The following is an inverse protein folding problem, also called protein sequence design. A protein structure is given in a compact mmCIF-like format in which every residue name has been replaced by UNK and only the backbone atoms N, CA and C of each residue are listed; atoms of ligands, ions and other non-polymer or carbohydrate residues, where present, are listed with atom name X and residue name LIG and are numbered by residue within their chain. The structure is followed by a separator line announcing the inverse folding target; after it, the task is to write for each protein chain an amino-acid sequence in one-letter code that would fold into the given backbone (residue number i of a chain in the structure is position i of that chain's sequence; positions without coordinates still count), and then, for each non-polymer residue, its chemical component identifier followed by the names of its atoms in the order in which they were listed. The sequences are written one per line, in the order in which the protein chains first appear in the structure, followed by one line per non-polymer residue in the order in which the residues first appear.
data_IF_121758681924
#
_entry.id   IF_121758681924
#
_cell.length_a   1.000
_cell.length_b   1.000
_cell.length_c   1.000
_cell.angle_alpha   90.00
_cell.angle_beta   90.00
_cell.angle_gamma   90.00
#
_symmetry.space_group_name_H-M   'P 1'
#
loop_
_entity.id
_entity.type
_entity.pdbx_description
1 polymer ?
#
# COMPACT_ATOMS: atom_id res chain seq x y z
N UNK A 1 18.68 16.27 -5.41
CA UNK A 1 19.55 14.84 -4.67
C UNK A 1 18.91 15.20 -2.70
N UNK A 2 18.06 14.23 -3.00
CA UNK A 2 16.73 14.10 -1.88
C UNK A 2 17.35 12.78 -1.11
N UNK A 3 18.05 13.29 0.35
CA UNK A 3 18.54 11.93 0.97
C UNK A 3 16.90 11.25 1.47
N UNK A 4 16.79 9.87 1.88
CA UNK A 4 16.22 9.52 2.33
C UNK A 4 16.19 9.33 4.09
N UNK A 5 14.91 10.31 3.92
CA UNK A 5 14.51 10.06 5.95
C UNK A 5 14.66 8.40 6.62
N UNK A 6 15.11 7.98 7.61
CA UNK A 6 15.53 6.72 8.04
C UNK A 6 14.13 6.69 8.58
N UNK A 7 13.18 5.49 7.55
CA UNK A 7 11.79 5.20 8.55
C UNK A 7 12.17 4.76 9.30
N UNK A 8 10.74 4.26 10.24
CA UNK A 8 11.00 3.16 10.83
C UNK A 8 11.15 1.78 9.87
N UNK A 9 11.69 0.71 10.14
CA UNK A 9 11.93 -0.47 9.36
C UNK A 9 10.17 -0.65 9.12
N UNK A 10 10.19 -0.62 7.96
CA UNK A 10 9.50 -1.52 6.91
C UNK A 10 8.68 -2.72 7.04
N UNK A 11 7.46 -2.73 7.88
CA UNK A 11 6.85 -4.05 7.58
C UNK A 11 7.36 -4.81 6.21
N UNK A 12 7.59 -5.83 6.19
CA UNK A 12 8.45 -6.82 4.82
C UNK A 12 7.03 -6.35 3.99
N UNK A 13 7.75 -6.14 2.35
CA UNK A 13 6.78 -5.87 1.15
C UNK A 13 5.91 -6.93 1.03
N UNK A 14 4.64 -7.03 0.79
CA UNK A 14 3.24 -7.64 0.17
C UNK A 14 3.35 -8.80 -1.12
N UNK A 15 4.59 -8.65 -1.13
CA UNK A 15 4.68 -9.30 -2.43
C UNK A 15 5.92 -10.38 -2.71
N UNK A 16 6.45 -10.78 -1.09
CA UNK A 16 7.25 -11.49 -0.88
C UNK A 16 6.89 -12.73 -1.13
N UNK A 17 6.90 -13.80 -2.00
CA UNK A 17 6.39 -14.79 -2.00
C UNK A 17 6.55 -15.45 -0.56
N UNK A 18 5.91 -15.83 0.65
CA UNK A 18 6.51 -16.27 1.29
C UNK A 18 6.88 -17.76 1.60
N UNK A 19 8.33 -18.05 1.46
CA UNK A 19 8.24 -19.20 1.83
C UNK A 19 9.06 -19.94 2.85
N UNK A 20 7.91 -21.25 3.09
CA UNK A 20 8.19 -21.61 4.19
C UNK A 20 8.63 -22.91 3.80
N UNK A 21 10.52 -22.49 4.28
CA UNK A 21 11.55 -23.36 4.84
C UNK A 21 11.22 -23.67 6.03
N UNK A 22 10.37 -25.15 6.12
CA UNK A 22 10.19 -26.17 7.33
C UNK A 22 11.63 -27.48 7.05
N UNK A 23 12.39 -27.12 7.94
CA UNK A 23 13.54 -28.32 7.58
C UNK A 23 13.19 -29.15 8.16
N UNK A 24 13.26 -30.41 7.80
CA UNK A 24 13.21 -31.53 8.30
C UNK A 24 13.97 -32.29 9.04
N UNK A 25 13.76 -32.72 10.73
CA UNK A 25 15.30 -33.30 11.22
C UNK A 25 15.52 -34.89 10.54
N UNK A 26 17.04 -35.52 9.95
CA UNK A 26 17.46 -36.02 9.91
C UNK A 26 17.74 -37.23 11.29
N UNK A 27 17.27 -38.37 11.34
CA UNK A 27 17.42 -39.30 12.06
C UNK A 27 19.03 -39.77 12.84
N UNK A 28 19.36 -39.00 14.16
CA UNK A 28 20.42 -39.85 14.66
C UNK A 28 20.52 -41.38 14.89
N UNK A 29 20.73 -42.11 14.07
CA UNK A 29 21.50 -43.31 14.75
C UNK A 29 22.80 -43.75 13.75
N UNK A 30 23.86 -43.87 14.49
CA UNK A 30 25.27 -44.21 14.36
C UNK A 30 25.60 -44.58 12.83
N UNK A 31 26.66 -44.17 12.37
CA UNK A 31 27.01 -43.96 11.14
C UNK A 31 26.48 -43.29 10.17
N UNK A 32 27.27 -42.12 9.56
CA UNK A 32 26.70 -41.61 7.90
C UNK A 32 26.58 -40.32 8.60
N UNK A 33 27.29 -38.78 9.06
CA UNK A 33 26.69 -37.65 8.33
C UNK A 33 26.44 -37.10 7.18
N UNK A 34 24.63 -37.73 7.51
CA UNK A 34 23.90 -36.34 6.48
C UNK A 34 23.38 -35.22 7.44
N UNK A 35 24.61 -34.07 6.80
CA UNK A 35 24.39 -32.76 7.32
C UNK A 35 23.01 -32.50 6.30
N UNK A 36 21.93 -32.15 7.13
CA UNK A 36 21.02 -31.21 6.85
C UNK A 36 20.93 -30.56 5.54
N UNK A 37 20.47 -30.41 4.75
CA UNK A 37 21.31 -29.29 3.56
C UNK A 37 20.74 -28.28 3.68
N UNK A 38 21.83 -27.01 4.30
CA UNK A 38 20.85 -25.75 4.56
C UNK A 38 20.87 -24.89 3.20
N UNK A 39 19.62 -24.78 2.63
CA UNK A 39 19.37 -24.43 1.99
C UNK A 39 19.54 -22.52 2.29
N UNK A 40 20.04 -21.47 1.67
CA UNK A 40 20.32 -20.26 2.32
C UNK A 40 18.66 -19.73 1.50
N UNK A 41 18.45 -18.81 2.50
CA UNK A 41 16.90 -18.06 1.85
C UNK A 41 16.92 -17.39 1.10
N UNK A 42 16.40 -17.28 0.03
CA UNK A 42 16.62 -16.24 -0.99
C UNK A 42 16.62 -15.02 -0.45
N UNK A 43 17.54 -14.15 -1.28
CA UNK A 43 16.60 -12.45 -0.39
C UNK A 43 15.45 -12.21 -0.63
N UNK A 44 15.09 -11.17 -0.01
CA UNK A 44 13.97 -10.60 0.01
C UNK A 44 12.90 -11.89 0.72
N UNK A 45 12.96 -12.97 0.97
CA UNK A 45 12.56 -13.79 1.73
C UNK A 45 12.67 -13.89 3.43
N UNK A 46 11.64 -14.41 4.26
CA UNK A 46 12.02 -14.59 5.59
C UNK A 46 11.82 -16.26 5.19
N UNK A 47 12.66 -17.12 6.10
CA UNK A 47 12.45 -18.43 6.99
C UNK A 47 11.54 -17.83 8.22
N UNK A 48 10.60 -18.73 8.18
CA UNK A 48 9.92 -18.74 9.87
C UNK A 48 10.57 -20.04 10.84
N UNK A 49 11.32 -19.96 11.36
CA UNK A 49 12.22 -20.70 12.06
C UNK A 49 11.53 -20.82 13.46
N UNK A 50 10.90 -19.50 14.06
CA UNK A 50 10.50 -19.94 15.44
C UNK A 50 8.94 -19.26 15.28
N UNK A 51 8.15 -20.21 15.97
CA UNK A 51 6.61 -19.61 16.43
C UNK A 51 6.60 -18.51 17.36
N UNK A 52 5.19 -18.19 17.18
CA UNK A 52 4.50 -16.63 17.41
C UNK A 52 5.37 -16.36 18.98
N UNK A 53 5.23 -17.53 19.79
CA UNK A 53 6.27 -17.66 21.26
C UNK A 53 7.58 -17.48 21.14
N UNK A 54 7.87 -17.77 20.14
CA UNK A 54 10.07 -17.79 20.18
C UNK A 54 10.22 -19.39 20.25
N UNK A 55 9.78 -20.46 20.29
CA UNK A 55 9.89 -21.55 20.66
C UNK A 55 10.40 -22.07 19.03
N UNK A 56 11.24 -23.04 18.66
CA UNK A 56 11.85 -23.89 17.55
C UNK A 56 10.70 -24.28 16.78
N UNK A 57 10.20 -23.95 15.59
CA UNK A 57 9.12 -24.50 14.80
C UNK A 57 9.82 -25.56 13.76
N UNK A 58 10.27 -26.74 14.22
CA UNK A 58 11.01 -27.73 14.04
C UNK A 58 9.76 -28.61 13.67
N UNK A 59 9.76 -29.36 11.73
CA UNK A 59 8.91 -30.33 11.41
C UNK A 59 9.23 -31.99 12.73
N UNK A 60 8.37 -32.50 12.57
CA UNK A 60 8.87 -33.49 13.37
C UNK A 60 8.55 -34.97 11.97
N UNK A 61 10.03 -35.48 12.06
CA UNK A 61 9.74 -36.62 11.56
C UNK A 61 8.91 -37.99 11.78
N UNK A 62 8.20 -38.38 12.02
CA UNK A 62 7.53 -39.97 12.06
C UNK A 62 5.20 -40.08 12.82
N UNK A 63 4.64 -40.28 10.82
CA UNK A 63 3.85 -41.11 10.86
C UNK A 63 2.58 -41.00 11.60
N UNK A 64 1.72 -40.96 10.56
CA UNK A 64 0.14 -41.70 10.67
C UNK A 64 -0.89 -40.89 11.38
N UNK A 65 -1.70 -40.21 10.41
CA UNK A 65 -3.41 -39.70 10.72
C UNK A 65 -3.57 -38.39 10.91
N UNK A 66 -4.29 -37.80 10.27
CA UNK A 66 -5.76 -36.93 10.38
C UNK A 66 -5.81 -36.20 9.77
N UNK A 67 -7.10 -35.67 8.79
CA UNK A 67 -7.70 -34.58 7.91
C UNK A 67 -8.19 -33.20 8.82
N UNK A 68 -7.60 -31.75 8.56
CA UNK A 68 -8.29 -30.97 7.39
C UNK A 68 -7.92 -29.70 7.50
N UNK A 69 -6.75 -28.88 7.18
CA UNK A 69 -6.79 -27.75 5.79
C UNK A 69 -6.85 -28.38 4.17
N UNK A 70 -6.88 -28.16 3.51
CA UNK A 70 -6.40 -28.26 2.37
C UNK A 70 -4.83 -28.33 1.60
N UNK A 71 -4.00 -29.31 2.63
CA UNK A 71 -2.57 -29.74 2.05
C UNK A 71 -3.44 -30.98 0.77
N UNK A 72 -2.37 -30.51 -0.10
CA UNK A 72 -2.35 -31.44 -1.40
C UNK A 72 -2.56 -32.73 -0.94
N UNK A 73 -2.89 -33.54 -0.92
CA UNK A 73 -2.37 -35.39 -1.06
C UNK A 73 -1.77 -35.74 -1.73
N UNK A 74 -1.62 -35.03 -2.89
CA UNK A 74 -1.95 -36.04 -4.46
C UNK A 74 -2.92 -37.21 -4.62
N UNK A 75 -4.23 -36.73 -3.93
CA UNK A 75 -5.26 -37.53 -4.59
C UNK A 75 -6.70 -36.77 -4.54
N UNK A 76 -6.84 -35.16 -4.01
CA UNK A 76 -7.93 -34.48 -4.15
C UNK A 76 -8.05 -33.51 -5.23
N UNK A 77 -8.99 -33.40 -5.69
CA UNK A 77 -9.01 -32.49 -6.89
C UNK A 77 -8.99 -31.24 -6.12
N UNK A 78 -8.26 -30.53 -6.69
CA UNK A 78 -7.48 -28.88 -6.55
C UNK A 78 -8.93 -28.34 -6.75
N UNK A 79 -9.58 -27.07 -5.59
CA UNK A 79 -10.64 -25.94 -6.16
C UNK A 79 -9.59 -25.32 -7.37
N UNK A 80 -10.96 -24.44 -8.19
CA UNK A 80 -10.66 -23.94 -8.89
C UNK A 80 -9.64 -22.66 -8.54
N UNK A 81 -8.59 -22.34 -9.23
CA UNK A 81 -7.75 -20.73 -8.46
C UNK A 81 -6.72 -21.03 -7.69
N UNK A 82 -6.57 -22.37 -6.97
CA UNK A 82 -5.41 -22.87 -5.79
C UNK A 82 -4.48 -23.67 -6.68
N UNK A 83 -3.08 -23.44 -6.06
CA UNK A 83 -1.97 -23.69 -6.37
C UNK A 83 -1.12 -24.73 -5.19
N UNK A 84 -0.91 -25.46 -5.98
CA UNK A 84 0.30 -26.06 -4.72
C UNK A 84 1.60 -25.76 -4.85
N UNK A 85 2.40 -25.72 -3.75
CA UNK A 85 3.43 -25.45 -3.87
C UNK A 85 4.73 -26.89 -3.91
N UNK A 86 4.88 -27.19 -5.05
CA UNK A 86 5.35 -28.52 -5.11
C UNK A 86 7.06 -28.65 -4.87
N UNK A 87 7.82 -27.79 -4.95
CA UNK A 87 9.15 -27.20 -5.08
C UNK A 87 9.17 -26.21 -4.46
N UNK A 88 10.69 -26.14 -3.53
CA UNK A 88 11.42 -25.19 -3.21
C UNK A 88 12.15 -24.47 -3.74
N UNK A 89 12.45 -22.79 -3.70
CA UNK A 89 12.97 -22.04 -5.01
C UNK A 89 14.29 -22.91 -5.78
N UNK A 90 14.80 -23.88 -4.96
CA UNK A 90 16.06 -24.31 -5.58
C UNK A 90 15.72 -25.86 -6.26
N UNK A 91 14.21 -25.70 -6.50
CA UNK A 91 13.67 -27.07 -7.03
C UNK A 91 13.57 -28.24 -6.46
N UNK A 92 13.74 -28.40 -5.37
CA UNK A 92 13.57 -29.42 -4.26
C UNK A 92 11.78 -29.57 -3.79
N UNK A 93 11.77 -30.82 -3.78
CA UNK A 93 10.65 -31.27 -3.35
C UNK A 93 10.19 -30.64 -1.76
N UNK A 94 8.55 -30.03 -2.00
CA UNK A 94 8.55 -28.49 -0.76
C UNK A 94 7.45 -29.54 0.40
N UNK A 95 7.42 -31.06 -0.05
CA UNK A 95 7.10 -32.15 0.72
C UNK A 95 7.13 -31.88 2.22
N UNK A 96 5.64 -31.89 3.12
CA UNK A 96 6.43 -31.81 4.43
C UNK A 96 5.77 -33.29 5.24
N UNK A 97 5.50 -34.27 4.44
CA UNK A 97 5.53 -35.56 5.13
C UNK A 97 6.65 -35.95 5.41
N UNK A 98 6.09 -37.12 6.34
CA UNK A 98 7.68 -37.60 6.74
C UNK A 98 7.88 -39.01 6.28
N UNK A 99 8.70 -39.70 5.42
CA UNK A 99 8.39 -40.75 5.25
C UNK A 99 9.25 -40.69 3.69
N UNK A 100 10.46 -41.89 3.63
CA UNK A 100 11.17 -41.81 2.17
C UNK A 100 10.44 -43.10 1.73
N UNK A 101 9.40 -43.67 2.06
CA UNK A 101 9.18 -44.45 0.66
C UNK A 101 7.81 -44.14 -0.08
N UNK A 102 7.86 -44.75 -1.07
CA UNK A 102 7.49 -44.11 -2.22
C UNK A 102 5.71 -44.58 -2.20
N UNK A 103 5.28 -45.08 -1.28
CA UNK A 103 3.70 -44.81 -0.98
C UNK A 103 3.27 -44.17 -0.10
N UNK A 104 3.85 -42.99 0.69
CA UNK A 104 3.98 -42.20 1.70
C UNK A 104 3.30 -41.14 1.05
N UNK A 105 1.98 -40.68 2.04
CA UNK A 105 1.72 -39.64 1.79
C UNK A 105 2.03 -38.45 1.63
N UNK A 106 1.76 -37.81 0.50
CA UNK A 106 2.60 -36.41 0.16
C UNK A 106 1.76 -35.38 0.58
N UNK A 107 2.44 -34.50 1.55
CA UNK A 107 1.88 -33.41 2.59
C UNK A 107 2.26 -32.03 1.48
N UNK A 108 1.63 -31.20 0.85
CA UNK A 108 1.81 -29.74 0.12
C UNK A 108 1.28 -28.76 0.64
N UNK A 109 1.75 -27.35 0.76
CA UNK A 109 1.04 -26.38 1.12
C UNK A 109 0.11 -26.01 -0.02
N UNK A 110 -0.88 -25.34 0.12
CA UNK A 110 -1.55 -24.99 -1.25
C UNK A 110 -1.60 -23.30 -1.19
N UNK A 111 -1.94 -22.77 -1.75
CA UNK A 111 -2.21 -21.24 -2.08
C UNK A 111 -3.30 -20.77 -2.46
N UNK A 112 -3.75 -20.08 -2.40
CA UNK A 112 -4.72 -19.17 -3.71
C UNK A 112 -4.19 -17.91 -4.00
N UNK A 113 -4.36 -17.02 -5.02
CA UNK A 113 -3.72 -15.31 -5.52
C UNK A 113 -5.28 -15.29 -5.55
N UNK A 114 -5.19 -13.78 -5.88
CA UNK A 114 -6.54 -12.73 -6.04
C UNK A 114 -5.67 -12.97 -7.50
N UNK A 115 -6.73 -12.34 -8.58
CA UNK A 115 -6.33 -11.98 -9.78
C UNK A 115 -5.85 -11.04 -10.04
N UNK A 116 -4.81 -10.57 -10.96
CA UNK A 116 -3.76 -9.21 -10.54
C UNK A 116 -4.57 -7.72 -10.94
N UNK A 117 -5.71 -7.81 -11.77
CA UNK A 117 -7.10 -6.94 -11.56
C UNK A 117 -7.38 -6.12 -10.08
N UNK A 118 -7.09 -7.10 -9.00
CA UNK A 118 -7.77 -6.63 -8.17
C UNK A 118 -6.72 -6.91 -6.44
N UNK A 119 -5.58 -6.73 -7.03
CA UNK A 119 -3.92 -6.41 -6.22
C UNK A 119 -4.58 -5.34 -4.91
N UNK A 120 -5.05 -4.37 -5.18
CA UNK A 120 -4.66 -3.29 -4.49
C UNK A 120 -6.05 -2.94 -3.66
N UNK A 121 -5.31 -2.80 -2.43
CA UNK A 121 -6.71 -2.71 -1.06
C UNK A 121 -7.52 -3.41 -0.80
N UNK A 122 -7.21 -5.12 -1.23
CA UNK A 122 -8.02 -5.99 -1.30
C UNK A 122 -7.84 -6.90 -0.07
N UNK A 123 -8.43 -7.10 0.34
CA UNK A 123 -7.89 -8.52 1.79
C UNK A 123 -6.97 -9.98 1.30
N UNK A 124 -6.06 -9.78 1.97
CA UNK A 124 -4.93 -10.52 1.52
C UNK A 124 -4.74 -11.09 2.35
N UNK A 125 -3.67 -11.94 2.70
CA UNK A 125 -2.99 -12.60 3.54
C UNK A 125 -1.56 -11.80 3.73
N UNK A 126 -1.33 -10.78 5.08
CA UNK A 126 0.00 -10.63 5.21
C UNK A 126 0.65 -10.31 6.10
N UNK A 127 0.50 -11.66 6.97
CA UNK A 127 1.01 -12.00 7.64
C UNK A 127 1.32 -13.97 8.09
N UNK A 128 1.79 -14.30 8.33
CA UNK A 128 2.04 -15.94 8.24
C UNK A 128 2.85 -16.33 9.47
N UNK A 129 2.47 -16.93 10.49
CA UNK A 129 3.67 -17.50 11.05
C UNK A 129 3.09 -18.74 12.25
N UNK A 130 3.96 -19.45 12.65
CA UNK A 130 3.47 -20.82 12.98
C UNK A 130 3.07 -20.94 14.57
N UNK A 131 2.29 -21.77 15.06
CA UNK A 131 1.90 -21.85 16.73
C UNK A 131 1.97 -22.93 16.83
N UNK A 132 2.34 -23.43 18.44
CA UNK A 132 2.72 -24.22 19.11
C UNK A 132 1.78 -24.82 20.45
N UNK A 133 0.50 -25.15 20.09
CA UNK A 133 -0.17 -24.85 21.50
C UNK A 133 0.28 -25.59 22.76
N UNK A 134 1.03 -27.18 22.82
CA UNK A 134 1.66 -27.54 23.62
C UNK A 134 2.59 -26.55 24.45
N UNK A 135 3.00 -25.37 23.74
CA UNK A 135 3.40 -24.89 24.89
C UNK A 135 2.96 -23.37 25.37
N UNK A 136 1.13 -23.63 25.08
CA UNK A 136 0.41 -22.74 25.65
C UNK A 136 -0.08 -21.30 24.49
N UNK A 137 0.63 -21.57 23.56
CA UNK A 137 0.07 -20.66 22.53
C UNK A 137 -0.80 -20.51 22.04
N UNK A 138 -1.79 -19.36 21.83
CA UNK A 138 -2.95 -19.44 21.20
C UNK A 138 -2.85 -18.09 19.91
N UNK A 139 -3.30 -18.38 19.23
CA UNK A 139 -3.34 -17.50 17.53
C UNK A 139 -4.07 -16.23 18.30
N UNK A 140 -3.08 -15.16 17.86
CA UNK A 140 -3.70 -13.58 18.22
C UNK A 140 -5.02 -13.38 17.69
N UNK A 141 -6.00 -12.45 18.09
CA UNK A 141 -7.31 -12.39 17.47
C UNK A 141 -7.66 -11.88 16.11
N UNK A 142 -6.35 -11.20 15.54
CA UNK A 142 -6.06 -10.81 14.05
C UNK A 142 -5.65 -12.18 13.16
N UNK A 143 -5.76 -12.91 13.67
CA UNK A 143 -4.68 -14.70 12.89
C UNK A 143 -5.81 -15.26 12.99
N UNK A 144 -5.88 -16.28 11.32
CA UNK A 144 -6.89 -16.83 11.49
C UNK A 144 -5.73 -18.25 11.52
N UNK A 145 -5.97 -19.59 12.41
CA UNK A 145 -5.57 -20.37 12.35
C UNK A 145 -6.18 -21.86 11.14
N UNK A 146 -4.75 -22.14 10.43
CA UNK A 146 -5.41 -22.97 9.73
C UNK A 146 -5.22 -24.43 10.51
N UNK A 147 -6.74 -25.19 10.66
CA UNK A 147 -6.82 -26.39 11.67
C UNK A 147 -6.07 -27.47 10.98
N UNK A 148 -5.23 -27.76 10.24
CA UNK A 148 -4.07 -28.34 10.16
C UNK A 148 -2.71 -28.82 11.00
N UNK A 149 -2.55 -29.83 11.66
CA UNK A 149 -1.28 -30.06 11.89
C UNK A 149 -0.25 -30.35 11.00
N UNK A 150 0.81 -29.46 10.93
CA UNK A 150 1.86 -29.70 10.11
C UNK A 150 3.03 -30.87 10.38
N UNK A 151 2.85 -31.28 11.76
CA UNK A 151 3.45 -32.43 12.22
C UNK A 151 2.70 -33.68 12.35
N UNK A 152 2.39 -34.46 11.22
CA UNK A 152 1.77 -35.24 11.10
C UNK A 152 2.31 -36.73 11.47
N UNK A 153 3.41 -36.35 12.53
CA UNK A 153 3.89 -37.67 13.21
C UNK A 153 3.07 -37.86 14.81
N UNK A 154 2.90 -39.40 15.04
CA UNK A 154 2.49 -39.86 16.22
C UNK A 154 2.67 -38.71 17.42
N UNK A 155 4.05 -38.61 17.33
CA UNK A 155 5.00 -38.63 18.63
C UNK A 155 5.95 -36.39 18.51
N UNK A 156 4.65 -35.92 17.71
CA UNK A 156 5.44 -34.47 17.49
C UNK A 156 4.77 -33.79 18.01
N UNK A 157 5.11 -32.58 19.04
CA UNK A 157 3.44 -31.08 19.14
C UNK A 157 3.17 -31.04 17.40
N UNK A 158 2.09 -30.51 18.36
CA UNK A 158 1.13 -30.46 17.18
C UNK A 158 1.37 -28.60 16.60
N UNK A 159 1.94 -28.52 15.10
CA UNK A 159 2.21 -27.57 14.77
C UNK A 159 1.43 -26.84 13.83
N UNK A 160 0.91 -25.55 13.69
CA UNK A 160 -0.41 -24.95 12.96
C UNK A 160 0.48 -23.65 12.39
N UNK A 161 -0.17 -23.79 11.61
CA UNK A 161 -0.07 -22.43 10.61
C UNK A 161 -1.35 -21.38 10.88
N UNK A 162 -0.81 -20.22 11.20
CA UNK A 162 -2.00 -19.35 11.61
C UNK A 162 -1.76 -17.94 10.29
N UNK A 163 -2.22 -16.86 9.89
CA UNK A 163 -2.12 -15.95 9.21
C UNK A 163 -2.86 -14.76 9.40
N UNK A 164 -2.16 -13.64 8.93
CA UNK A 164 -3.66 -12.79 9.26
C UNK A 164 -3.90 -11.95 7.99
N UNK A 165 -5.19 -11.72 8.05
CA UNK A 165 -5.88 -11.19 6.84
C UNK A 165 -6.08 -9.79 7.13
N UNK A 166 -6.03 -8.93 6.49
CA UNK A 166 -5.35 -7.52 6.13
C UNK A 166 -5.68 -6.63 4.60
N UNK A 167 -5.82 -6.12 4.61
CA UNK A 167 -5.45 -4.86 3.32
C UNK A 167 -4.44 -5.21 2.79
N UNK A 168 -4.08 -5.91 1.63
CA UNK A 168 -2.69 -5.57 1.14
C UNK A 168 -2.24 -4.27 0.58
N UNK A 169 -1.47 -3.94 0.76
CA UNK A 169 -0.65 -2.86 0.43
C UNK A 169 0.30 -2.73 -0.84
N UNK A 170 0.34 -1.96 -1.80
CA UNK A 170 1.49 -2.21 -2.23
C UNK A 170 2.65 -2.23 -1.91
N UNK A 171 3.58 -2.76 -2.69
CA UNK A 171 4.99 -2.56 -2.26
C UNK A 171 5.49 -0.86 -2.47
N UNK A 172 6.00 0.05 -1.67
CA UNK A 172 6.22 1.24 -1.69
C UNK A 172 7.22 1.84 -1.32
N UNK A 173 7.77 2.39 -1.63
CA UNK A 173 8.75 3.43 -0.75
C UNK A 173 8.66 4.84 -0.59
N UNK A 174 8.63 5.24 0.31
CA UNK A 174 8.13 6.54 1.64
C UNK A 174 9.50 7.15 1.36
N UNK A 175 8.63 8.27 0.86
CA UNK A 175 10.31 9.64 1.18
C UNK A 175 9.52 10.79 1.68
N UNK A 176 10.25 12.24 2.38
CA UNK A 176 9.78 12.83 2.87
C UNK A 176 9.71 13.53 1.95
N UNK A 177 7.80 14.57 2.21
CA UNK A 177 7.34 15.03 1.07
C UNK A 177 8.20 16.79 1.18
N UNK A 178 8.18 17.12 -0.16
CA UNK A 178 8.54 18.37 -0.48
C UNK A 178 7.99 19.15 -1.29
N UNK A 179 8.09 20.41 -1.36
CA UNK A 179 7.66 21.25 -2.72
C UNK A 179 8.61 20.85 -4.03
N UNK A 180 7.54 20.36 -4.70
CA UNK A 180 8.10 20.37 -6.52
C UNK A 180 8.24 21.90 -7.12
N UNK A 181 7.20 22.61 -7.14
CA UNK A 181 7.13 23.91 -7.84
C UNK A 181 6.23 24.35 -6.79
N UNK A 182 6.19 25.81 -7.28
CA UNK A 182 5.24 27.00 -6.29
C UNK A 182 4.62 28.12 -7.59
N UNK A 183 3.75 28.75 -7.30
CA UNK A 183 3.51 30.01 -7.49
C UNK A 183 2.70 31.14 -6.57
N UNK A 184 3.53 32.50 -6.23
CA UNK A 184 4.13 32.68 -7.23
C UNK A 184 6.32 32.42 -6.32
N UNK A 185 6.74 32.28 -7.88
CA UNK A 185 7.97 31.38 -7.29
C UNK A 185 8.52 32.29 -6.07
N UNK A 186 8.84 33.49 -5.42
CA UNK A 186 9.13 33.92 -4.61
C UNK A 186 8.16 34.02 -3.52
N UNK A 187 8.44 34.44 -2.09
CA UNK A 187 7.36 34.57 -0.79
C UNK A 187 7.06 36.56 -1.46
N UNK A 188 5.97 36.53 -0.63
CA UNK A 188 5.27 37.92 -0.30
C UNK A 188 5.19 38.24 1.03
N UNK A 189 5.89 39.34 1.35
CA UNK A 189 6.12 39.36 2.76
C UNK A 189 4.92 39.52 3.56
N UNK A 190 3.37 39.61 2.86
CA UNK A 190 2.51 39.66 3.77
C UNK A 190 1.94 38.21 4.08
N UNK A 191 2.41 37.17 3.10
CA UNK A 191 1.86 35.82 3.03
C UNK A 191 3.06 34.98 2.96
N UNK A 192 3.80 34.53 3.63
CA UNK A 192 4.86 33.65 3.17
C UNK A 192 4.38 31.96 2.96
N UNK A 193 5.61 31.33 2.43
CA UNK A 193 4.78 29.68 1.78
C UNK A 193 5.14 29.09 3.78
N UNK A 194 4.68 28.18 4.63
CA UNK A 194 5.13 27.68 5.31
C UNK A 194 5.48 26.64 5.00
N UNK A 195 7.07 26.52 5.80
CA UNK A 195 7.22 24.99 5.67
C UNK A 195 6.66 23.92 5.81
N UNK A 196 5.82 24.09 6.64
CA UNK A 196 5.10 22.51 6.88
C UNK A 196 4.40 22.14 5.96
N UNK A 197 3.92 22.94 4.67
CA UNK A 197 3.24 22.60 3.80
C UNK A 197 3.11 21.29 2.87
N UNK A 198 4.12 21.14 2.45
CA UNK A 198 4.04 19.36 1.94
C UNK A 198 3.51 18.36 3.16
N UNK A 199 3.94 18.44 4.73
CA UNK A 199 4.01 17.35 5.14
C UNK A 199 1.72 17.65 5.40
N UNK A 200 0.82 18.92 5.46
CA UNK A 200 0.06 18.66 5.85
C UNK A 200 -0.61 18.28 4.11
N UNK A 201 -0.18 18.42 3.18
CA UNK A 201 -0.72 17.92 1.55
C UNK A 201 -0.05 16.63 1.52
N UNK A 202 0.62 15.74 2.48
CA UNK A 202 0.92 13.95 2.28
C UNK A 202 1.50 14.10 3.51
N UNK A 203 0.37 13.77 4.29
CA UNK A 203 0.83 13.52 5.99
C UNK A 203 1.40 11.93 6.26
N UNK A 204 1.22 11.31 5.10
CA UNK A 204 1.98 9.91 5.17
C UNK A 204 3.58 9.39 4.45
N UNK A 205 3.88 10.53 3.53
CA UNK A 205 4.80 10.97 3.11
C UNK A 205 4.65 10.95 1.54
N UNK A 206 5.21 11.11 0.55
CA UNK A 206 5.52 11.20 -0.54
C UNK A 206 5.78 9.34 -1.15
N UNK A 207 5.02 8.87 -1.71
CA UNK A 207 5.18 7.29 -2.04
C UNK A 207 5.46 6.90 -3.51
N UNK A 208 6.54 6.31 -3.71
CA UNK A 208 6.36 5.68 -5.35
C UNK A 208 5.90 3.96 -4.76
N UNK A 209 4.90 3.94 -5.32
CA UNK A 209 3.95 2.90 -5.56
C UNK A 209 4.27 1.28 -6.75
N UNK A 210 4.48 -0.06 -6.94
CA UNK A 210 4.19 -0.66 -7.43
C UNK A 210 3.04 -1.86 -7.59
N UNK A 211 1.94 -1.36 -8.76
CA UNK A 211 0.53 -1.44 -8.69
C UNK A 211 0.93 -2.66 -10.21
N UNK A 212 -0.06 -3.42 -10.07
CA UNK A 212 -0.52 -4.41 -10.81
C UNK A 212 -0.63 -3.56 -12.53
N UNK A 213 -0.66 -4.12 -13.81
CA UNK A 213 -1.03 -3.30 -14.55
C UNK A 213 -2.05 -2.86 -14.50
N UNK A 214 -2.87 -4.14 -14.27
CA UNK A 214 -4.58 -3.87 -14.69
C UNK A 214 -5.32 -3.26 -13.26
N UNK A 215 -4.57 -2.49 -12.80
CA UNK A 215 -5.12 -1.55 -11.22
C UNK A 215 -6.29 -0.28 -12.15
N UNK A 216 -7.22 -0.69 -11.63
CA UNK A 216 -8.65 0.72 -12.06
C UNK A 216 -7.42 2.01 -11.86
N UNK A 217 -7.78 3.03 -12.47
CA UNK A 217 -7.01 4.65 -12.16
C UNK A 217 -8.22 4.94 -10.58
N UNK A 218 -7.06 5.14 -9.79
CA UNK A 218 -7.74 6.05 -8.58
C UNK A 218 -7.56 7.51 -9.03
N UNK A 219 -9.11 7.93 -8.55
CA UNK A 219 -9.72 9.11 -8.77
C UNK A 219 -8.64 9.85 -7.69
N UNK A 220 -8.33 11.26 -7.80
CA UNK A 220 -7.75 11.87 -6.95
C UNK A 220 -8.89 12.65 -5.68
N UNK A 221 -8.02 12.44 -4.15
CA UNK A 221 -8.54 12.92 -3.67
C UNK A 221 -8.55 14.23 -2.82
N UNK A 222 -9.52 14.84 -2.52
CA UNK A 222 -9.49 15.82 -2.43
C UNK A 222 -9.35 16.48 -0.62
N UNK A 223 -8.79 17.50 -0.07
CA UNK A 223 -8.58 17.09 1.55
C UNK A 223 -8.25 18.53 1.81
N UNK A 224 -8.57 19.32 3.04
CA UNK A 224 -7.74 20.48 3.30
C UNK A 224 -7.43 20.09 4.80
N UNK A 225 -7.12 21.54 5.50
CA UNK A 225 -6.15 22.05 6.20
C UNK A 225 -6.22 23.16 7.06
N UNK A 226 -6.01 23.03 8.22
CA UNK A 226 -5.28 25.13 8.80
C UNK A 226 -4.91 24.65 9.25
N UNK A 227 -3.42 25.73 8.82
CA UNK A 227 -2.24 25.82 9.46
C UNK A 227 -2.07 27.24 10.73
N UNK A 228 -1.72 27.25 12.04
CA UNK A 228 -2.25 28.54 12.74
C UNK A 228 -0.83 29.15 13.11
N UNK A 229 -0.42 29.73 12.75
CA UNK A 229 0.74 30.89 13.39
C UNK A 229 0.70 31.11 14.65
N UNK A 230 1.96 31.35 15.52
CA UNK A 230 2.08 31.81 16.93
C UNK A 230 1.12 32.96 17.27
N UNK A 231 0.57 33.84 16.08
CA UNK A 231 0.07 35.11 16.15
C UNK A 231 -1.07 35.24 16.49
N UNK A 232 -1.47 33.42 16.22
CA UNK A 232 -3.21 33.47 15.64
C UNK A 232 -3.83 33.47 14.54
N UNK A 233 -3.04 33.72 13.62
CA UNK A 233 -3.35 33.91 12.16
C UNK A 233 -3.53 32.68 11.45
N UNK A 234 -4.74 32.59 10.41
CA UNK A 234 -5.11 31.00 9.83
C UNK A 234 -4.49 31.04 8.84
N UNK A 235 -3.89 30.39 8.02
CA UNK A 235 -4.03 29.86 6.74
C UNK A 235 -4.64 28.50 6.24
N UNK A 236 -5.72 28.33 5.50
CA UNK A 236 -6.29 27.86 4.87
C UNK A 236 -5.70 27.22 3.81
N UNK A 237 -5.56 25.95 4.13
CA UNK A 237 -5.07 24.92 2.95
C UNK A 237 -6.13 24.08 2.26
N UNK A 238 -6.30 24.30 0.56
CA UNK A 238 -6.96 23.20 0.08
C UNK A 238 -6.24 22.51 -0.65
N UNK A 239 -6.10 20.74 -1.27
CA UNK A 239 -4.91 20.40 -1.57
C UNK A 239 -5.40 18.97 -2.28
N UNK A 240 -5.17 18.43 -3.18
CA UNK A 240 -6.06 17.46 -4.18
C UNK A 240 -5.18 16.63 -4.38
N UNK A 241 -4.44 14.97 -4.03
CA UNK A 241 -3.73 14.13 -4.22
C UNK A 241 -3.74 13.73 -5.66
N UNK A 242 -2.63 13.06 -5.79
CA UNK A 242 -3.18 12.13 -7.19
C UNK A 242 -1.87 10.84 -7.63
N UNK A 243 -1.82 10.19 -8.36
CA UNK A 243 -1.13 9.46 -8.66
C UNK A 243 -0.83 9.76 -10.06
N UNK A 244 0.37 9.50 -10.25
CA UNK A 244 1.11 9.81 -11.71
C UNK A 244 1.71 8.62 -12.33
N UNK A 245 2.45 8.67 -13.28
CA UNK A 245 3.33 7.43 -13.56
C UNK A 245 4.93 7.02 -13.45
N UNK A 246 5.54 6.70 -12.87
CA UNK A 246 7.03 7.10 -12.37
C UNK A 246 7.83 6.25 -13.13
N UNK A 247 8.66 6.63 -13.61
CA UNK A 247 9.69 5.74 -14.81
C UNK A 247 10.59 4.91 -13.82
N UNK A 248 10.83 3.49 -14.45
CA UNK A 248 11.71 2.49 -14.25
C UNK A 248 13.12 3.28 -13.89
N UNK A 249 13.45 3.59 -14.90
CA UNK A 249 14.57 4.16 -14.71
C UNK A 249 15.63 5.04 -13.86
N UNK A 250 14.79 5.52 -13.19
CA UNK A 250 14.98 6.56 -11.79
C UNK A 250 15.30 5.79 -10.98
N UNK A 251 14.92 4.50 -10.77
CA UNK A 251 15.13 3.60 -9.50
C UNK A 251 16.79 2.72 -9.50
N UNK A 252 17.56 2.55 -8.19
CA UNK A 252 18.37 1.93 -8.43
C UNK A 252 17.68 0.48 -7.89
N UNK A 253 19.00 -0.47 -7.87
CA UNK A 253 18.76 -2.09 -8.08
C UNK A 253 17.77 -2.37 -6.74
N UNK A 254 18.40 -2.16 -5.46
CA UNK A 254 17.70 -2.07 -4.39
C UNK A 254 16.04 -1.61 -4.06
N UNK A 255 16.12 -0.65 -4.56
CA UNK A 255 14.81 0.19 -4.94
C UNK A 255 13.80 -0.82 -5.48
N UNK A 256 14.31 -0.99 -7.09
CA UNK A 256 13.39 -2.17 -7.79
C UNK A 256 13.22 -3.27 -7.03
N UNK A 257 14.25 -4.30 -6.08
CA UNK A 257 13.92 -5.09 -5.37
C UNK A 257 12.65 -4.71 -4.42
N UNK A 258 13.04 -3.99 -3.94
CA UNK A 258 11.94 -3.35 -2.63
C UNK A 258 10.51 -3.34 -3.07
N UNK A 259 10.31 -2.81 -4.35
CA UNK A 259 9.33 -2.70 -5.21
C UNK A 259 8.45 -4.05 -5.46
N UNK A 260 9.10 -5.08 -5.82
CA UNK A 260 8.54 -6.34 -6.40
C UNK A 260 8.74 -6.22 -7.50
N UNK A 261 10.19 -5.50 -8.42
CA UNK A 261 9.96 -5.51 -10.10
C UNK A 261 11.06 -6.25 -10.71
N UNK A 262 11.74 -6.63 -9.76
CA UNK A 262 12.88 -7.92 -9.82
C UNK A 262 12.18 -9.03 -9.46
N UNK A 263 12.15 -10.04 -10.04
CA UNK A 263 12.44 -11.75 -9.49
C UNK A 263 13.62 -11.91 -8.43
N UNK A 264 12.77 -12.15 -7.45
CA UNK A 264 13.90 -12.51 -6.31
C UNK A 264 14.87 -13.45 -6.41
N UNK A 265 14.45 -14.54 -7.30
CA UNK A 265 15.63 -15.76 -7.00
C UNK A 265 16.33 -15.63 -8.24
N UNK A 266 16.06 -14.99 -9.66
CA UNK A 266 16.95 -15.03 -10.95
C UNK A 266 16.77 -13.60 -11.15
N UNK A 267 16.66 -12.60 -10.04
CA UNK A 267 16.58 -10.90 -10.92
C UNK A 267 16.47 -10.49 -12.36
N UNK A 268 15.48 -11.67 -12.70
CA UNK A 268 14.66 -11.22 -13.93
C UNK A 268 13.54 -9.77 -13.72
N UNK A 269 13.54 -8.64 -14.87
CA UNK A 269 12.79 -7.80 -14.60
C UNK A 269 10.71 -8.30 -14.29
N UNK A 270 10.15 -7.83 -13.65
CA UNK A 270 8.66 -8.28 -13.46
C UNK A 270 8.17 -7.42 -14.02
N UNK A 271 7.66 -7.83 -15.79
CA UNK A 271 6.75 -6.92 -16.73
C UNK A 271 5.31 -6.45 -16.26
N UNK A 272 4.81 -7.27 -15.04
CA UNK A 272 3.26 -7.77 -14.87
C UNK A 272 2.88 -5.80 -13.87
N UNK A 273 3.78 -5.02 -13.84
CA UNK A 273 3.92 -3.94 -13.08
C UNK A 273 3.69 -2.49 -13.44
N UNK A 274 3.13 -1.40 -12.85
CA UNK A 274 3.60 -0.46 -13.18
C UNK A 274 4.20 0.05 -12.15
N UNK A 275 4.55 1.52 -12.00
CA UNK A 275 5.05 2.29 -11.07
C UNK A 275 4.08 3.70 -11.03
N UNK A 276 3.72 4.07 -9.68
CA UNK A 276 2.86 5.03 -9.76
C UNK A 276 3.59 6.07 -8.60
N UNK A 277 3.74 7.41 -8.81
CA UNK A 277 4.15 8.36 -7.58
C UNK A 277 3.03 9.16 -7.02
N UNK A 278 2.97 9.01 -5.86
CA UNK A 278 1.88 10.07 -5.14
C UNK A 278 2.72 11.66 -5.20
N UNK A 279 1.54 12.62 -5.70
CA UNK A 279 1.69 13.72 -5.94
C UNK A 279 0.60 14.38 -4.93
N UNK A 280 0.76 15.86 -4.63
CA UNK A 280 0.02 16.66 -4.44
C UNK A 280 -0.20 18.32 -5.17
N UNK A 281 -1.02 18.86 -5.60
CA UNK A 281 -1.63 20.01 -5.34
C UNK A 281 -2.50 20.76 -5.07
N UNK A 282 -1.45 21.85 -4.25
CA UNK A 282 -2.22 22.80 -3.20
C UNK A 282 -2.50 24.23 -3.06
N UNK A 283 -3.73 24.77 -2.85
CA UNK A 283 -3.67 26.24 -3.29
C UNK A 283 -3.43 26.70 -1.26
N UNK A 284 -3.28 27.98 -1.09
CA UNK A 284 -3.25 28.38 0.36
C UNK A 284 -3.76 29.96 0.35
N UNK A 285 -4.93 30.10 1.64
CA UNK A 285 -5.32 31.52 1.35
C UNK A 285 -5.86 32.01 2.91
N UNK A 286 -5.76 32.69 3.11
CA UNK A 286 -6.54 32.99 4.19
C UNK A 286 -7.42 33.18 4.08
N UNK A 287 -8.38 32.81 3.34
CA UNK A 287 -9.77 32.97 3.27
C UNK A 287 -9.99 31.06 3.59
N UNK A 288 -11.69 30.53 3.93
CA UNK A 288 -11.52 29.22 3.67
C UNK A 288 -12.74 29.00 2.50
N UNK A 289 -12.34 29.23 1.38
CA UNK A 289 -13.41 29.20 0.00
C UNK A 289 -12.90 27.87 -0.64
N UNK A 290 -13.05 27.06 0.13
CA UNK A 290 -13.05 25.92 0.17
C UNK A 290 -13.66 24.96 -0.74
N UNK A 291 -14.56 24.61 -0.79
CA UNK A 291 -15.64 24.72 -2.50
C UNK A 291 -14.94 25.31 -3.89
N UNK A 292 -14.58 26.27 -3.50
CA UNK A 292 -14.19 27.14 -4.93
C UNK A 292 -12.59 26.57 -5.05
N UNK A 293 -11.65 26.36 -4.14
CA UNK A 293 -10.56 25.67 -4.12
C UNK A 293 -10.83 24.40 -4.87
N UNK A 294 -11.26 23.17 -4.55
CA UNK A 294 -11.64 22.08 -4.58
C UNK A 294 -12.23 22.27 -6.27
N UNK A 295 -13.04 22.94 -6.65
CA UNK A 295 -13.51 23.07 -7.83
C UNK A 295 -12.17 23.69 -9.18
N UNK A 296 -11.37 24.73 -8.74
CA UNK A 296 -10.20 25.08 -9.19
C UNK A 296 -9.26 24.03 -9.18
N UNK A 297 -8.65 23.21 -8.06
CA UNK A 297 -7.67 22.39 -8.08
C UNK A 297 -8.45 21.23 -9.55
N UNK A 298 -9.42 20.58 -9.04
CA UNK A 298 -9.70 19.69 -10.08
C UNK A 298 -9.83 20.13 -11.18
N UNK A 299 -9.99 21.20 -11.51
CA UNK A 299 -9.68 21.71 -12.93
C UNK A 299 -8.34 21.73 -13.14
N UNK A 300 -7.63 22.27 -12.86
CA UNK A 300 -6.31 22.16 -13.02
C UNK A 300 -5.75 20.77 -13.23
N UNK A 301 -5.83 19.94 -12.31
CA UNK A 301 -6.03 18.37 -12.01
C UNK A 301 -5.89 17.96 -13.48
N UNK A 302 -7.57 18.20 -14.00
CA UNK A 302 -7.92 17.64 -15.28
C UNK A 302 -7.07 18.21 -16.33
N UNK A 303 -6.91 19.30 -16.57
CA UNK A 303 -6.30 20.12 -17.46
C UNK A 303 -4.62 19.75 -17.58
N UNK A 304 -4.19 19.40 -16.67
CA UNK A 304 -2.84 18.69 -16.89
C UNK A 304 -2.79 17.52 -17.64
N UNK A 305 -3.81 16.62 -17.47
CA UNK A 305 -3.54 15.17 -18.18
C UNK A 305 -5.03 15.07 -19.15
N UNK A 306 -5.20 16.50 -19.85
CA UNK A 306 -6.22 16.36 -20.94
C UNK A 306 -5.20 17.10 -21.56
N UNK A 307 -5.13 16.59 -23.13
CA UNK A 307 -4.63 17.45 -24.01
C UNK A 307 -4.56 16.71 -25.53
N UNK A 308 -4.68 17.43 -26.35
CA UNK A 308 -4.17 19.11 -26.61
C UNK A 308 -4.84 20.35 -26.03
N UNK A 309 -4.28 21.56 -25.01
CA UNK A 309 -4.80 22.14 -24.58
C UNK A 309 -4.57 23.92 -25.69
N UNK A 310 -5.15 24.63 -25.66
CA UNK A 310 -4.87 26.38 -26.78
C UNK A 310 -4.19 26.93 -25.73
N UNK A 311 -3.92 27.30 -24.37
CA UNK A 311 -3.60 27.87 -23.77
C UNK A 311 -2.85 27.23 -22.57
N UNK A 312 -1.70 27.22 -22.24
CA UNK A 312 -0.66 26.73 -21.43
C UNK A 312 -1.59 26.60 -20.05
N UNK A 313 -1.69 25.88 -19.07
CA UNK A 313 -2.11 25.96 -17.45
C UNK A 313 -1.60 27.08 -16.56
N UNK A 314 -0.25 27.41 -16.85
CA UNK A 314 0.37 28.89 -16.32
C UNK A 314 -0.61 29.58 -16.20
N UNK A 315 -1.26 30.05 -17.60
CA UNK A 315 -2.33 31.30 -18.23
C UNK A 315 -3.50 31.18 -16.95
N UNK A 316 -4.17 30.12 -16.75
CA UNK A 316 -5.06 29.63 -15.76
C UNK A 316 -4.87 30.12 -14.54
N UNK A 317 -3.80 29.87 -13.87
CA UNK A 317 -3.40 29.98 -12.47
C UNK A 317 -2.91 31.46 -12.25
N UNK A 318 -2.34 31.99 -12.91
CA UNK A 318 -1.98 33.45 -13.31
C UNK A 318 -3.12 34.07 -12.95
N UNK A 319 -4.27 33.93 -13.89
CA UNK A 319 -5.25 34.87 -13.87
C UNK A 319 -5.97 34.13 -12.59
N UNK A 320 -6.08 32.97 -12.25
CA UNK A 320 -7.00 32.84 -11.28
C UNK A 320 -6.44 33.50 -9.93
N UNK A 321 -4.78 33.78 -10.01
CA UNK A 321 -4.06 34.21 -8.69
C UNK A 321 -4.70 35.36 -8.42
N UNK A 322 -4.29 36.50 -9.25
CA UNK A 322 -4.36 38.23 -9.92
C UNK A 322 -5.42 38.91 -10.41
N UNK A 323 -6.35 38.15 -11.12
CA UNK A 323 -7.15 38.80 -12.04
C UNK A 323 -8.72 38.54 -11.67
N UNK A 324 -8.64 37.58 -10.56
CA UNK A 324 -10.16 37.61 -9.54
C UNK A 324 -10.17 38.36 -8.48
N UNK A 325 -11.09 38.85 -8.50
CA UNK A 325 -10.86 39.48 -7.50
C UNK A 325 -11.52 39.53 -6.31
N UNK A 326 -11.43 40.35 -4.78
CA UNK A 326 -11.96 39.03 -3.95
C UNK A 326 -13.56 39.70 -3.83
N UNK A 327 -14.21 39.22 -2.96
CA UNK A 327 -15.58 39.32 -3.19
C UNK A 327 -15.70 40.27 -1.82
N UNK A 328 -16.39 41.44 -2.78
CA UNK A 328 -16.44 42.29 -1.64
C UNK A 328 -17.79 42.91 -0.90
N UNK A 329 -18.26 43.75 0.15
CA UNK A 329 -19.88 43.89 0.25
C UNK A 329 -20.56 44.32 -0.79
N UNK A 330 -20.10 45.19 -1.44
CA UNK A 330 -20.34 46.06 -3.13
C UNK A 330 -20.58 45.33 -3.75
N UNK A 331 -19.87 43.79 -4.07
CA UNK A 331 -19.63 42.82 -4.89
C UNK A 331 -20.02 41.33 -4.85
N UNK A 332 -20.49 40.94 -3.47
CA UNK A 332 -20.91 40.18 -2.92
C UNK A 332 -20.32 38.27 -3.91
N UNK A 333 -20.58 38.48 -5.12
CA UNK A 333 -20.49 37.10 -5.38
C UNK A 333 -20.03 37.74 -6.84
N UNK A 334 -18.91 36.96 -6.71
CA UNK A 334 -17.82 37.11 -8.25
C UNK A 334 -18.13 35.78 -8.89
N UNK A 335 -18.31 35.71 -10.05
CA UNK A 335 -18.46 33.93 -11.38
C UNK A 335 -16.54 34.35 -11.93
N UNK A 336 -16.44 33.56 -11.62
CA UNK A 336 -14.88 33.48 -12.42
C UNK A 336 -14.98 32.23 -13.20
N UNK A 337 -14.98 32.84 -14.92
CA UNK A 337 -14.51 31.13 -15.66
C UNK A 337 -13.40 30.82 -16.16
N UNK A 338 -13.19 29.67 -15.82
CA UNK A 338 -11.90 28.94 -15.76
C UNK A 338 -11.61 28.49 -17.19
N UNK A 339 -12.77 27.68 -17.94
CA UNK A 339 -12.88 27.19 -19.11
C UNK A 339 -14.24 27.42 -19.62
N UNK A 340 -14.68 27.42 -21.00
CA UNK A 340 -15.82 27.38 -21.62
C UNK A 340 -17.22 26.14 -20.61
N UNK A 341 -16.96 25.32 -19.98
CA UNK A 341 -17.36 24.01 -19.29
C UNK A 341 -17.49 24.48 -18.02
N UNK A 342 -16.26 25.31 -17.54
CA UNK A 342 -16.06 25.33 -15.51
C UNK A 342 -15.99 27.00 -14.98
N UNK A 343 -16.44 26.68 -14.32
CA UNK A 343 -16.95 28.17 -13.63
C UNK A 343 -16.84 27.93 -12.36
N UNK A 344 -16.06 29.43 -11.66
CA UNK A 344 -16.35 29.67 -9.99
C UNK A 344 -17.20 30.25 -9.52
N UNK A 345 -17.65 30.10 -8.38
CA UNK A 345 -18.45 31.12 -7.61
C UNK A 345 -18.03 31.20 -6.57
N UNK A 346 -17.56 32.76 -6.33
CA UNK A 346 -16.51 33.18 -5.57
C UNK A 346 -17.69 33.90 -4.57
N UNK A 347 -18.33 33.31 -3.15
CA UNK A 347 -18.98 34.40 -2.17
C UNK A 347 -18.52 34.66 -1.51
N UNK A 348 -18.84 36.48 -0.63
CA UNK A 348 -18.33 36.58 0.23
C UNK A 348 -17.86 36.47 1.49
N UNK A 349 -16.94 35.82 1.99
CA UNK A 349 -17.43 34.95 3.79
C UNK A 349 -17.87 35.55 4.65
N UNK A 350 -18.92 34.69 5.15
CA UNK A 350 -20.06 35.12 6.45
C UNK A 350 -18.81 35.08 7.14
N UNK A 351 -18.57 36.12 8.32
CA UNK A 351 -18.28 36.13 9.81
C UNK A 351 -18.93 35.45 10.86
N UNK A 352 -18.79 34.18 10.49
CA UNK A 352 -19.27 32.43 11.55
C UNK A 352 -18.64 33.08 12.78
N UNK A 353 -18.81 33.33 14.01
CA UNK A 353 -17.60 32.97 15.09
C UNK A 353 -17.51 31.31 15.10
N UNK A 354 -18.34 31.02 14.92
CA UNK A 354 -18.15 29.58 14.70
C UNK A 354 -17.63 28.71 13.95
N UNK A 355 -16.73 27.27 14.59
CA UNK A 355 -16.07 26.35 13.83
C UNK A 355 -17.19 26.08 12.59
N UNK A 356 -16.89 26.30 11.61
CA UNK A 356 -17.49 25.18 10.28
C UNK A 356 -17.32 24.35 10.38
N UNK A 357 -17.65 22.95 11.18
CA UNK A 357 -18.02 21.63 10.60
C UNK A 357 -18.98 21.85 9.28
N UNK A 358 -18.05 21.13 8.48
CA UNK A 358 -18.82 20.42 6.97
C UNK A 358 -19.89 19.80 7.24
N UNK A 359 -21.04 20.30 7.28
CA UNK A 359 -22.23 20.05 6.87
C UNK A 359 -22.96 21.27 6.19
N UNK A 360 -22.86 21.64 4.76
CA UNK A 360 -23.82 21.88 3.94
C UNK A 360 -24.66 20.86 3.58
N UNK A 361 -26.09 20.29 4.11
CA UNK A 361 -27.08 19.45 3.09
C UNK A 361 -27.37 20.22 1.97
N UNK A 362 -27.26 19.90 0.45
CA UNK A 362 -27.80 20.02 -0.47
C UNK A 362 -29.06 19.93 -0.14
N UNK A 363 -29.35 21.57 -0.34
CA UNK A 363 -31.08 22.02 -0.83
C UNK A 363 -31.12 22.51 -1.88
N UNK A 364 -30.70 21.51 -2.99
CA UNK A 364 -31.52 21.80 -4.22
C UNK A 364 -32.77 21.14 -3.96
N UNK A 365 -33.61 21.87 -3.78
CA UNK A 365 -35.13 21.84 -3.80
C UNK A 365 -35.64 22.36 -4.26
N UNK A 366 -36.01 23.45 -5.93
CA UNK A 366 -36.62 24.21 -6.85
C UNK A 366 -38.04 23.22 -6.57
N UNK A 367 -38.85 24.27 -6.08
CA UNK A 367 -40.48 24.31 -6.07
C UNK A 367 -40.61 24.30 -7.22
N UNK A 368 -41.32 23.11 -7.95
CA UNK A 368 -42.23 23.44 -8.76
C UNK A 368 -43.74 23.87 -7.68
N UNK A 369 -44.27 25.15 -8.85
CA UNK A 369 -44.82 26.25 -8.14
C UNK A 369 -44.14 27.93 -7.28
#
# INVERSE_FOLDING_TARGET
MAKPATPPPPPPPLASFLLLLLKPKGVESGEIRDRGLLEEVPEGFTCIEKTLGGHSAELSAGLINNPHLVLYEGKEQLKQSWFVIETTPYSRSANLSSGGAPTAHRVFLTYRRALDSQGLHTLGVTDIALLLPSKGEVAPHTFCRVDKNLNTGMWGPALYVCYKRAVAKANALVYKASLISRYPEEDLEAFPLPESVPVFCLPMGATVESWPLNTKYQLPVFSTFVLTSASGDKVYGAAIQFYESFSRDLLSERQSVRLGLLSVVDRRPITSRSLQVKKSICVLSHWPFFTVFQKFLTFVYRYSISGPHVLPLEKHISSFMHNVPFPSPQRPRILVQLSPYDNLLLCQPVSSPLPLRSVYCSTDTTGIF
#
